data_IF_680847600672
#
_entry.id   IF_680847600672
#
_cell.length_a   1.000
_cell.length_b   1.000
_cell.length_c   1.000
_cell.angle_alpha   90.00
_cell.angle_beta   90.00
_cell.angle_gamma   90.00
#
_symmetry.space_group_name_H-M   'P 1'
#
loop_
_entity.id
_entity.type
_entity.pdbx_description
1 polymer ?
#
# COMPACT_ATOMS: atom_id res chain seq x y z
N UNK A 1 2.72 -11.89 -21.98
CA UNK A 1 1.16 -12.36 -20.98
C UNK A 1 0.29 -11.53 -20.77
N UNK A 2 0.34 -10.08 -21.45
CA UNK A 2 -0.91 -9.58 -20.82
C UNK A 2 -1.54 -9.20 -22.36
N UNK A 3 -1.10 -9.54 -23.28
CA UNK A 3 -1.75 -9.85 -24.48
C UNK A 3 -3.01 -10.94 -23.93
N UNK A 4 -2.58 -12.05 -23.50
CA UNK A 4 -3.37 -13.50 -22.72
C UNK A 4 -4.68 -12.68 -22.00
N UNK A 5 -3.97 -11.98 -21.08
CA UNK A 5 -5.29 -11.41 -20.07
C UNK A 5 -6.31 -10.62 -20.22
N UNK A 6 -5.50 -9.96 -21.83
CA UNK A 6 -6.55 -9.09 -22.50
C UNK A 6 -7.35 -9.93 -23.17
N UNK A 7 -7.13 -10.73 -23.91
CA UNK A 7 -8.17 -11.74 -24.44
C UNK A 7 -9.28 -12.10 -23.72
N UNK A 8 -8.75 -12.96 -22.36
CA UNK A 8 -9.32 -13.02 -21.48
C UNK A 8 -10.87 -12.29 -21.18
N UNK A 9 -10.21 -10.68 -20.90
CA UNK A 9 -10.94 -9.65 -20.43
C UNK A 9 -12.45 -10.19 -21.62
N UNK A 10 -12.05 -10.16 -23.00
CA UNK A 10 -12.63 -10.05 -23.76
C UNK A 10 -13.92 -10.87 -23.83
N UNK A 11 -13.68 -12.41 -22.82
CA UNK A 11 -14.73 -13.14 -22.91
C UNK A 11 -15.81 -13.23 -22.15
N UNK A 12 -15.30 -12.73 -21.16
CA UNK A 12 -16.39 -12.13 -19.94
C UNK A 12 -17.45 -11.26 -19.87
N UNK A 13 -18.88 -10.79 -19.77
CA UNK A 13 -19.20 -9.93 -19.91
C UNK A 13 -19.52 -9.58 -18.27
N UNK A 14 -19.19 -10.20 -17.38
CA UNK A 14 -19.16 -9.39 -15.79
C UNK A 14 -17.98 -9.60 -15.47
N UNK A 15 -17.44 -8.34 -14.72
CA UNK A 15 -15.58 -9.19 -14.81
C UNK A 15 -15.85 -8.27 -13.03
N UNK A 16 -15.11 -8.49 -12.17
CA UNK A 16 -15.15 -8.19 -10.78
C UNK A 16 -13.39 -7.75 -10.43
N UNK A 17 -13.26 -6.53 -9.78
CA UNK A 17 -11.51 -6.18 -9.68
C UNK A 17 -11.47 -5.75 -8.19
N UNK A 18 -10.85 -6.97 -7.81
CA UNK A 18 -10.37 -7.08 -6.05
C UNK A 18 -9.08 -6.52 -6.13
N UNK A 19 -8.69 -5.88 -4.50
CA UNK A 19 -7.26 -5.51 -4.03
C UNK A 19 -7.34 -6.06 -2.65
N UNK A 20 -5.89 -5.61 -2.13
CA UNK A 20 -6.24 -6.19 -0.87
C UNK A 20 -6.68 -5.70 -0.03
N UNK A 21 -7.27 -6.00 1.39
CA UNK A 21 -7.57 -5.11 2.48
C UNK A 21 -6.85 -4.09 3.38
N UNK A 22 -7.30 -2.36 3.29
CA UNK A 22 -6.33 -1.53 3.25
C UNK A 22 -5.75 -0.79 2.81
N UNK A 23 -6.43 -0.83 1.18
CA UNK A 23 -5.82 -0.62 0.23
C UNK A 23 -5.34 1.17 0.49
N UNK A 24 -4.05 1.00 -0.37
CA UNK A 24 -3.60 1.76 -0.72
C UNK A 24 -3.01 2.76 -1.68
N UNK A 25 -3.39 4.01 -2.41
CA UNK A 25 -2.89 4.35 -3.60
C UNK A 25 -2.22 3.66 -4.44
N UNK A 26 -1.58 2.31 -4.74
CA UNK A 26 -1.13 1.44 -5.67
C UNK A 26 -2.15 0.44 -6.17
N UNK A 27 -3.05 -0.19 -4.78
CA UNK A 27 -4.24 -0.81 -5.17
C UNK A 27 -5.42 -0.28 -5.90
N UNK A 28 -5.69 1.05 -5.16
CA UNK A 28 -6.62 1.66 -5.84
C UNK A 28 -6.45 2.21 -6.97
N UNK A 29 -5.48 2.90 -7.42
CA UNK A 29 -4.95 3.42 -9.06
C UNK A 29 -5.09 2.33 -9.63
N UNK A 30 -4.58 0.90 -9.48
CA UNK A 30 -4.46 -0.10 -10.16
C UNK A 30 -5.99 -1.03 -10.86
N UNK A 31 -7.08 -0.59 -9.40
CA UNK A 31 -8.52 -1.14 -9.24
C UNK A 31 -9.19 0.19 -10.46
N UNK A 32 -8.86 0.93 -10.03
CA UNK A 32 -9.98 2.16 -10.89
C UNK A 32 -9.62 2.09 -12.01
N UNK A 33 -8.06 2.17 -12.45
CA UNK A 33 -7.73 2.85 -13.78
C UNK A 33 -8.68 1.53 -14.31
N UNK A 34 -8.27 0.36 -14.02
CA UNK A 34 -8.47 -0.90 -15.20
C UNK A 34 -9.91 -0.70 -15.38
N UNK A 35 -10.52 -1.00 -14.41
CA UNK A 35 -12.08 -0.65 -14.54
C UNK A 35 -12.36 0.23 -15.72
N UNK A 36 -12.03 1.39 -15.80
CA UNK A 36 -12.48 2.57 -16.17
C UNK A 36 -11.77 1.98 -18.04
N UNK A 37 -10.65 1.66 -17.90
CA UNK A 37 -10.06 1.50 -18.54
C UNK A 37 -11.31 0.24 -19.68
N UNK A 38 -11.22 -0.53 -18.82
CA UNK A 38 -12.00 -1.83 -19.54
C UNK A 38 -13.40 -1.40 -20.08
N UNK A 39 -14.20 -0.50 -19.08
CA UNK A 39 -15.25 0.28 -19.64
C UNK A 39 -15.32 1.22 -20.84
N UNK A 40 -14.40 2.06 -21.25
CA UNK A 40 -13.96 2.28 -22.08
C UNK A 40 -13.82 1.60 -23.33
N UNK A 41 -13.56 0.65 -23.28
CA UNK A 41 -13.11 -0.33 -24.38
C UNK A 41 -14.21 -1.16 -24.51
N UNK A 42 -15.14 -1.68 -23.64
CA UNK A 42 -16.25 -2.61 -23.72
C UNK A 42 -17.02 -1.87 -22.54
N UNK A 43 -17.95 -0.83 -23.78
CA UNK A 43 -19.07 -0.19 -22.40
C UNK A 43 -20.25 -1.06 -22.08
N UNK A 44 -20.55 -2.33 -22.78
CA UNK A 44 -21.54 -3.25 -22.41
C UNK A 44 -21.73 -4.28 -21.37
N UNK A 45 -20.07 -4.05 -21.20
CA UNK A 45 -19.75 -4.89 -20.01
C UNK A 45 -20.11 -4.54 -18.51
N UNK A 46 -19.93 -5.07 -17.97
CA UNK A 46 -20.42 -5.06 -16.54
C UNK A 46 -19.12 -5.42 -15.55
N UNK A 47 -18.58 -4.15 -15.41
CA UNK A 47 -17.57 -3.97 -14.45
C UNK A 47 -17.59 -3.69 -12.65
N UNK A 48 -16.67 -4.14 -12.01
CA UNK A 48 -17.33 -4.23 -10.45
C UNK A 48 -15.92 -3.82 -9.87
N UNK A 49 -15.37 -2.90 -9.28
CA UNK A 49 -14.57 -2.51 -8.26
C UNK A 49 -14.91 -2.45 -6.55
N UNK A 50 -14.53 -4.02 -6.47
CA UNK A 50 -14.93 -4.59 -5.20
C UNK A 50 -13.73 -4.15 -3.64
N UNK A 51 -14.85 -4.42 -2.52
CA UNK A 51 -13.88 -4.06 -1.33
C UNK A 51 -14.23 -2.95 -0.31
N UNK A 52 -13.76 -2.74 0.67
CA UNK A 52 -14.30 -1.57 1.84
C UNK A 52 -13.89 -0.11 1.05
N UNK A 53 -14.52 0.85 1.66
CA UNK A 53 -13.81 2.04 0.50
C UNK A 53 -12.77 2.51 1.77
N UNK A 54 -11.66 3.18 1.05
CA UNK A 54 -10.58 4.14 1.41
C UNK A 54 -11.28 5.15 1.45
N UNK A 55 -11.74 5.75 2.41
CA UNK A 55 -12.44 7.06 2.95
C UNK A 55 -11.16 8.25 2.65
N UNK A 56 -10.07 8.10 2.91
CA UNK A 56 -8.79 9.08 2.43
C UNK A 56 -8.62 9.41 0.69
N UNK A 57 -9.10 8.01 0.09
CA UNK A 57 -8.00 8.22 -1.56
C UNK A 57 -9.77 8.41 -2.12
N UNK A 58 -10.26 8.91 -1.99
CA UNK A 58 -12.01 8.73 -2.65
C UNK A 58 -11.62 9.20 -4.10
N UNK A 59 -11.21 10.15 -4.37
CA UNK A 59 -10.09 10.45 -5.66
C UNK A 59 -9.88 9.59 -6.53
N UNK A 60 -9.56 8.15 -6.25
CA UNK A 60 -9.41 7.20 -7.46
C UNK A 60 -10.94 6.40 -7.55
N UNK A 61 -11.65 6.40 -6.88
CA UNK A 61 -13.26 6.05 -6.92
C UNK A 61 -13.84 5.52 -6.05
N UNK A 62 -15.40 5.01 -6.20
CA UNK A 62 -15.92 4.19 -4.94
C UNK A 62 -16.16 2.78 -5.34
N UNK A 63 -16.02 2.12 -4.75
CA UNK A 63 -16.41 0.54 -4.55
C UNK A 63 -17.78 0.29 -5.03
N UNK A 64 -17.91 -0.81 -5.56
CA UNK A 64 -19.71 -1.13 -6.11
C UNK A 64 -19.60 -2.14 -5.44
N UNK A 65 -20.67 -2.38 -4.52
CA UNK A 65 -21.56 -3.72 -3.94
C UNK A 65 -22.19 -4.82 -5.33
N UNK A 66 -21.89 -5.83 -4.89
CA UNK A 66 -22.17 -7.09 -5.71
C UNK A 66 -22.78 -8.17 -5.01
N UNK A 67 -24.34 -8.45 -5.60
CA UNK A 67 -25.09 -9.20 -5.39
C UNK A 67 -25.40 -9.63 -6.75
N UNK A 68 -24.63 -10.80 -7.37
CA UNK A 68 -24.18 -11.62 -8.33
C UNK A 68 -23.91 -12.72 -8.42
N UNK A 69 -24.10 -13.61 -9.05
CA UNK A 69 -23.75 -15.04 -9.37
C UNK A 69 -22.18 -15.39 -9.66
N UNK A 70 -21.59 -15.29 -8.98
CA UNK A 70 -19.91 -15.34 -9.50
C UNK A 70 -19.49 -16.74 -10.38
N UNK A 71 -20.39 -17.75 -10.55
CA UNK A 71 -19.83 -18.95 -11.07
C UNK A 71 -19.65 -18.82 -12.34
N UNK A 72 -19.56 -18.29 -13.33
CA UNK A 72 -19.34 -17.63 -14.41
C UNK A 72 -18.82 -16.45 -14.66
N UNK A 73 -18.15 -15.63 -14.04
CA UNK A 73 -17.55 -14.59 -14.12
C UNK A 73 -16.24 -14.51 -14.04
N UNK A 74 -15.34 -13.38 -14.61
CA UNK A 74 -13.85 -13.06 -14.24
C UNK A 74 -13.86 -11.99 -12.84
N UNK A 75 -12.90 -13.23 -12.28
CA UNK A 75 -12.22 -12.13 -11.02
C UNK A 75 -10.47 -11.73 -11.48
N UNK A 76 -10.59 -10.56 -11.24
CA UNK A 76 -8.92 -10.15 -11.43
C UNK A 76 -8.80 -9.71 -9.94
N UNK A 77 -7.23 -10.18 -9.26
CA UNK A 77 -6.92 -9.42 -8.19
C UNK A 77 -5.96 -8.81 -8.05
N UNK A 78 -5.74 -7.98 -8.05
CA UNK A 78 -4.51 -6.64 -8.06
C UNK A 78 -3.71 -6.48 -6.70
N UNK A 79 -2.47 -6.43 -6.77
CA UNK A 79 -1.86 -5.82 -5.71
C UNK A 79 -1.74 -6.57 -4.33
N UNK A 80 -2.27 -7.76 -4.47
CA UNK A 80 -1.99 -8.82 -3.74
C UNK A 80 -1.55 -10.25 -3.31
N UNK A 81 -0.54 -10.30 -2.41
CA UNK A 81 0.30 -11.37 -2.46
C UNK A 81 -0.55 -12.67 -1.77
N UNK A 82 -1.18 -12.78 -1.39
CA UNK A 82 -2.09 -13.69 -0.15
C UNK A 82 -3.45 -13.45 -0.43
N UNK A 83 -3.98 -14.98 -0.35
CA UNK A 83 -5.74 -14.41 -0.31
C UNK A 83 -6.22 -14.18 0.27
N UNK A 84 -5.88 -14.39 2.28
CA UNK A 84 -6.38 -13.40 3.31
C UNK A 84 -6.57 -12.13 3.19
N UNK A 85 -5.88 -11.44 2.31
CA UNK A 85 -5.60 -10.17 2.08
C UNK A 85 -6.60 -9.32 1.00
N UNK A 86 -7.59 -10.61 0.38
CA UNK A 86 -8.43 -10.06 -0.63
C UNK A 86 -9.62 -9.61 -0.27
N UNK A 87 -10.04 -8.49 -0.52
CA UNK A 87 -10.77 -7.51 -0.01
C UNK A 87 -12.61 -7.92 -0.76
N UNK A 88 -13.47 -8.28 0.05
CA UNK A 88 -14.58 -8.12 -0.69
C UNK A 88 -15.45 -9.27 -1.27
N UNK A 89 -14.66 -10.17 -1.83
CA UNK A 89 -14.83 -11.20 -2.37
C UNK A 89 -14.12 -12.87 -2.36
N UNK A 90 -14.32 -13.70 -2.21
CA UNK A 90 -13.48 -15.06 -2.39
C UNK A 90 -13.26 -15.57 -3.79
N UNK A 91 -12.02 -15.98 -4.43
CA UNK A 91 -11.50 -16.00 -5.60
C UNK A 91 -12.31 -17.72 -5.88
N UNK A 92 -12.90 -18.35 -5.37
CA UNK A 92 -13.58 -19.71 -5.39
C UNK A 92 -14.80 -19.80 -6.08
N UNK A 93 -15.25 -18.51 -6.03
CA UNK A 93 -16.87 -18.39 -6.66
C UNK A 93 -16.94 -17.76 -7.95
N UNK A 94 -15.46 -17.83 -8.74
CA UNK A 94 -15.03 -17.10 -10.05
C UNK A 94 -14.80 -18.35 -11.00
N UNK A 95 -15.60 -18.26 -11.68
CA UNK A 95 -15.21 -19.35 -13.24
C UNK A 95 -13.41 -19.28 -12.99
N UNK A 96 -12.83 -17.76 -13.43
CA UNK A 96 -11.62 -17.47 -13.87
C UNK A 96 -10.91 -16.82 -12.78
N UNK A 97 -9.92 -16.61 -12.51
CA UNK A 97 -8.95 -15.40 -11.63
C UNK A 97 -7.99 -15.37 -12.41
N UNK A 98 -7.94 -14.24 -12.38
CA UNK A 98 -6.32 -13.48 -12.94
C UNK A 98 -5.61 -12.80 -11.57
N UNK A 99 -4.39 -12.90 -11.78
CA UNK A 99 -3.94 -12.06 -10.07
C UNK A 99 -2.73 -11.34 -11.02
N UNK A 100 -2.29 -9.81 -10.63
CA UNK A 100 -1.39 -8.75 -11.44
C UNK A 100 -0.97 -8.15 -9.96
N UNK A 101 0.22 -8.73 -9.84
CA UNK A 101 0.76 -8.49 -8.58
C UNK A 101 2.59 -7.78 -8.51
N UNK A 102 2.98 -7.12 -7.91
CA UNK A 102 4.25 -6.76 -7.98
C UNK A 102 5.42 -7.25 -6.74
N UNK A 103 4.29 -7.76 -5.87
CA UNK A 103 4.39 -8.62 -4.49
C UNK A 103 5.34 -9.81 -4.85
N UNK A 104 6.65 -10.12 -3.39
CA UNK A 104 6.44 -11.28 -3.84
C UNK A 104 5.43 -12.46 -3.15
N UNK A 105 5.34 -13.91 -4.01
CA UNK A 105 4.91 -14.59 -4.17
C UNK A 105 4.57 -15.17 -2.65
N UNK A 106 3.44 -14.98 -1.84
CA UNK A 106 3.15 -15.53 -0.62
C UNK A 106 1.92 -17.19 -0.71
N UNK A 107 1.25 -16.90 -1.33
CA UNK A 107 -0.18 -17.95 -1.74
C UNK A 107 0.13 -18.02 -3.46
N UNK A 108 0.11 -19.13 -4.09
CA UNK A 108 0.56 -19.33 -5.47
C UNK A 108 -1.20 -19.60 -6.02
N UNK A 109 -2.03 -18.51 -6.48
CA UNK A 109 -3.07 -18.63 -6.91
C UNK A 109 -3.38 -17.94 -8.23
N UNK A 110 -4.73 -18.28 -8.96
CA UNK A 110 -5.13 -17.47 -9.80
C UNK A 110 -4.52 -18.63 -11.33
N UNK A 111 -5.67 -18.41 -12.09
CA UNK A 111 -5.24 -19.43 -13.22
C UNK A 111 -4.72 -18.73 -14.58
N UNK A 112 -4.47 -17.36 -14.71
CA UNK A 112 -3.08 -16.35 -15.36
C UNK A 112 -2.74 -15.40 -13.98
N UNK A 113 -1.63 -15.10 -14.11
CA UNK A 113 -0.74 -14.54 -13.44
C UNK A 113 0.08 -13.79 -14.37
N UNK A 114 0.06 -12.48 -13.80
CA UNK A 114 1.74 -11.37 -13.89
C UNK A 114 2.12 -10.84 -12.56
N UNK A 115 3.04 -11.70 -12.27
CA UNK A 115 3.64 -11.10 -10.98
C UNK A 115 5.56 -10.88 -11.31
N UNK A 116 5.65 -9.78 -11.38
CA UNK A 116 6.81 -8.68 -11.28
C UNK A 116 7.57 -8.12 -9.91
N UNK A 117 8.40 -8.95 -9.23
CA UNK A 117 8.81 -8.24 -8.01
C UNK A 117 10.66 -6.91 -8.24
N UNK A 118 10.45 -7.03 -9.25
CA UNK A 118 10.99 -5.73 -10.31
C UNK A 118 10.30 -4.78 -10.65
N UNK A 119 9.34 -4.21 -10.12
CA UNK A 119 8.22 -3.79 -10.84
C UNK A 119 7.60 -2.85 -9.71
N UNK A 120 8.03 -1.10 -9.69
CA UNK A 120 7.77 -0.53 -8.64
C UNK A 120 6.53 -0.68 -8.03
N UNK A 121 5.40 -1.52 -8.63
CA UNK A 121 4.20 -0.89 -8.26
C UNK A 121 2.94 -1.79 -9.07
N UNK A 122 1.66 -2.14 -8.76
CA UNK A 122 0.92 -2.50 -9.86
C UNK A 122 0.42 -1.75 -10.72
N UNK A 123 0.41 -0.63 -10.24
CA UNK A 123 -0.08 0.64 -11.28
C UNK A 123 0.97 0.71 -12.33
N UNK A 124 2.00 0.01 -12.59
CA UNK A 124 3.25 0.45 -13.22
C UNK A 124 2.82 -0.81 -14.51
N UNK A 125 2.75 -2.55 -13.59
CA UNK A 125 2.36 -3.36 -14.41
C UNK A 125 0.85 -3.22 -15.22
N UNK A 126 -0.38 -2.57 -14.57
CA UNK A 126 -1.02 -1.57 -15.55
C UNK A 126 -0.98 -0.90 -16.62
N UNK A 127 0.09 -0.28 -16.08
CA UNK A 127 0.77 0.90 -17.65
C UNK A 127 1.42 -0.43 -18.29
N UNK A 128 1.98 -0.75 -18.07
CA UNK A 128 2.84 -2.23 -18.84
C UNK A 128 1.48 -2.72 -19.62
N UNK A 129 0.61 -3.39 -19.12
CA UNK A 129 -0.53 -3.92 -19.97
C UNK A 129 -1.32 -2.57 -21.06
N UNK A 130 -1.61 -1.84 -20.36
CA UNK A 130 -1.91 -0.85 -21.67
C UNK A 130 -0.65 -0.27 -22.71
N UNK A 131 0.45 -0.40 -22.59
CA UNK A 131 1.36 0.17 -23.59
C UNK A 131 1.81 -1.51 -24.72
N UNK A 132 1.34 -2.52 -24.15
CA UNK A 132 1.18 -3.53 -24.56
C UNK A 132 0.14 -4.14 -25.68
N UNK A 133 -0.78 -3.33 -25.27
CA UNK A 133 -2.03 -3.68 -26.03
C UNK A 133 -2.26 -2.88 -26.65
N UNK A 134 -1.61 -1.67 -26.64
CA UNK A 134 -2.14 -0.24 -27.72
C UNK A 134 -2.36 0.53 -27.17
N UNK A 135 -3.71 0.87 -25.66
CA UNK A 135 -4.95 0.86 -25.01
C UNK A 135 -4.45 2.77 -25.42
N UNK A 136 -5.36 3.32 -25.77
CA UNK A 136 -5.53 5.21 -25.36
C UNK A 136 -5.31 4.99 -23.92
N UNK A 137 -5.37 5.74 -23.27
CA UNK A 137 -5.60 6.23 -21.63
C UNK A 137 -6.38 7.41 -22.37
N UNK A 138 -7.48 7.69 -21.49
CA UNK A 138 -7.68 9.38 -20.78
C UNK A 138 -6.92 9.78 -19.83
N UNK A 139 -7.45 10.99 -19.76
CA UNK A 139 -6.80 11.84 -18.46
C UNK A 139 -6.38 11.20 -17.24
N UNK A 140 -8.18 11.01 -16.93
CA UNK A 140 -8.13 10.20 -15.79
C UNK A 140 -7.85 9.12 -15.54
N UNK A 141 -7.61 8.20 -16.44
CA UNK A 141 -7.23 6.90 -15.85
C UNK A 141 -5.88 6.72 -16.04
N UNK A 142 -4.55 8.03 -16.47
CA UNK A 142 -3.65 7.98 -16.39
C UNK A 142 -3.27 8.63 -14.86
N UNK A 143 -3.95 9.63 -14.92
CA UNK A 143 -3.85 10.25 -12.96
C UNK A 143 -4.08 9.22 -12.32
N UNK A 144 -4.99 8.02 -11.94
CA UNK A 144 -5.03 6.88 -11.35
C UNK A 144 -3.78 5.92 -11.18
N UNK A 145 -3.34 5.80 -12.43
CA UNK A 145 -1.73 5.06 -12.83
C UNK A 145 -0.87 5.70 -12.17
N UNK A 146 -0.80 6.89 -12.77
CA UNK A 146 -0.14 8.05 -11.81
C UNK A 146 0.79 8.07 -10.07
N UNK A 147 -0.95 8.37 -10.03
CA UNK A 147 -0.96 8.64 -8.39
C UNK A 147 -0.67 7.28 -7.49
N UNK A 148 -0.92 6.02 -8.42
CA UNK A 148 -0.87 4.81 -7.67
C UNK A 148 0.88 4.53 -8.00
N UNK A 149 1.72 4.46 -9.07
CA UNK A 149 3.13 4.89 -9.15
C UNK A 149 3.99 5.49 -7.84
N UNK A 150 3.42 7.05 -7.61
CA UNK A 150 3.63 8.00 -6.75
C UNK A 150 3.39 7.44 -5.27
N UNK A 151 2.45 6.70 -5.04
CA UNK A 151 1.85 6.26 -3.61
C UNK A 151 3.22 5.23 -3.14
N UNK A 152 2.95 4.47 -3.99
CA UNK A 152 3.85 3.25 -4.15
C UNK A 152 5.51 3.41 -3.67
N UNK A 153 6.11 3.80 -5.02
CA UNK A 153 7.19 4.31 -4.96
C UNK A 153 8.03 5.87 -3.94
N UNK A 154 6.69 6.20 -2.98
CA UNK A 154 7.10 7.68 -1.92
C UNK A 154 7.41 8.28 -2.92
N UNK A 155 6.96 8.90 -3.95
CA UNK A 155 7.75 9.81 -4.91
C UNK A 155 8.49 9.64 -5.80
N UNK A 156 9.26 8.42 -6.09
CA UNK A 156 10.14 7.84 -6.50
C UNK A 156 11.61 7.73 -5.55
N UNK A 157 11.25 7.86 -4.74
CA UNK A 157 12.19 7.56 -3.30
C UNK A 157 12.64 6.21 -3.10
N UNK A 158 12.01 5.34 -3.72
CA UNK A 158 12.50 4.40 -3.02
C UNK A 158 13.20 3.36 -3.60
N UNK A 159 14.18 2.50 -3.59
CA UNK A 159 15.27 1.92 -4.14
C UNK A 159 14.61 0.87 -5.27
N UNK A 160 14.02 0.44 -5.13
CA UNK A 160 13.24 -0.20 -6.27
C UNK A 160 12.16 0.29 -7.27
N UNK A 161 12.65 1.79 -7.35
CA UNK A 161 12.27 2.40 -8.64
C UNK A 161 13.36 2.69 -9.51
N UNK A 162 12.74 1.86 -10.68
CA UNK A 162 13.75 1.91 -11.80
C UNK A 162 14.39 2.82 -13.32
N UNK A 163 15.22 2.96 -13.61
CA UNK A 163 15.12 3.33 -14.85
C UNK A 163 13.70 3.20 -15.96
N UNK A 164 13.43 1.88 -16.00
CA UNK A 164 12.37 1.54 -16.58
C UNK A 164 11.14 1.95 -16.37
N UNK A 165 10.51 2.34 -14.66
CA UNK A 165 9.88 3.12 -14.08
C UNK A 165 9.55 4.56 -14.57
N UNK A 166 10.95 5.10 -14.87
CA UNK A 166 11.11 6.63 -15.24
C UNK A 166 10.52 6.73 -17.10
N UNK A 167 11.05 5.59 -17.97
CA UNK A 167 10.79 5.65 -18.91
C UNK A 167 9.05 5.27 -19.83
N UNK A 168 8.35 4.53 -18.45
CA UNK A 168 6.89 4.23 -18.56
C UNK A 168 6.68 5.70 -18.37
N UNK A 169 6.51 6.03 -17.15
CA UNK A 169 6.01 7.66 -16.41
C UNK A 169 6.27 8.84 -17.75
N UNK A 170 7.43 8.35 -18.13
CA UNK A 170 7.76 9.70 -19.06
C UNK A 170 6.62 9.43 -20.35
N UNK A 171 6.48 8.41 -20.85
CA UNK A 171 5.73 7.82 -21.85
C UNK A 171 4.63 8.51 -21.68
N UNK A 172 3.91 8.34 -20.54
CA UNK A 172 2.13 7.96 -20.09
C UNK A 172 1.90 10.07 -19.93
N UNK A 173 3.28 10.32 -19.52
CA UNK A 173 3.43 12.31 -19.41
C UNK A 173 2.63 12.79 -21.02
N UNK A 174 3.61 11.80 -21.56
CA UNK A 174 3.68 12.43 -23.20
C UNK A 174 2.54 12.48 -24.17
N UNK A 175 2.35 10.85 -23.75
CA UNK A 175 0.61 10.65 -24.40
C UNK A 175 -0.60 11.22 -23.70
N UNK A 176 -0.48 11.48 -22.63
CA UNK A 176 -1.68 11.72 -21.98
C UNK A 176 -2.09 13.47 -21.53
N UNK A 177 -0.80 14.24 -21.43
CA UNK A 177 -0.50 15.52 -20.72
C UNK A 177 -1.45 16.09 -19.51
N UNK A 178 -1.48 15.11 -18.78
CA UNK A 178 -1.99 15.32 -17.81
C UNK A 178 -0.88 16.61 -16.42
N UNK A 179 -1.65 16.98 -15.87
CA UNK A 179 -1.04 18.04 -14.84
C UNK A 179 -0.91 17.42 -13.70
N UNK A 180 0.11 16.63 -13.62
CA UNK A 180 0.77 15.69 -12.65
C UNK A 180 0.91 16.08 -11.32
N UNK A 181 1.70 17.42 -11.34
CA UNK A 181 1.97 17.85 -10.05
C UNK A 181 0.62 18.86 -9.80
N UNK A 182 -0.20 18.85 -9.98
CA UNK A 182 -1.74 19.29 -9.33
C UNK A 182 -1.98 18.49 -8.61
N UNK A 183 -1.58 16.89 -9.38
CA UNK A 183 -2.28 15.65 -8.29
C UNK A 183 -1.74 14.88 -7.00
N UNK A 184 -0.59 15.79 -6.98
CA UNK A 184 0.00 15.18 -5.27
C UNK A 184 -0.59 15.59 -4.13
N UNK A 185 -1.51 16.93 -4.33
CA UNK A 185 -2.34 16.86 -3.39
C UNK A 185 -3.69 16.22 -2.87
N UNK A 186 -3.92 15.21 -3.68
CA UNK A 186 -4.83 13.81 -3.64
C UNK A 186 -4.02 12.78 -2.25
N UNK A 187 -2.70 12.79 -2.49
CA UNK A 187 -2.05 11.86 -1.53
C UNK A 187 -1.55 12.59 -0.35
N UNK A 188 -0.91 14.45 -0.79
CA UNK A 188 -0.01 14.57 0.55
C UNK A 188 -0.59 15.74 1.35
N UNK A 189 -1.94 16.52 0.62
CA UNK A 189 -2.67 17.10 1.41
C UNK A 189 -3.38 16.64 2.83
N UNK A 190 -2.66 17.23 3.98
CA UNK A 190 -3.18 16.87 5.32
C UNK A 190 -3.86 18.00 6.24
N UNK A 191 -5.20 17.63 6.92
CA UNK A 191 -5.55 18.65 8.10
C UNK A 191 -4.34 19.38 8.80
N UNK A 192 -4.23 20.37 9.29
CA UNK A 192 -4.02 21.09 10.17
C UNK A 192 -3.34 20.25 11.28
N UNK A 193 -4.63 19.80 11.93
CA UNK A 193 -4.25 18.78 13.25
C UNK A 193 -3.43 17.52 13.06
N UNK A 194 -2.95 17.07 11.97
CA UNK A 194 -1.99 16.08 11.88
C UNK A 194 -1.04 16.73 11.78
N UNK A 195 -0.20 18.10 11.18
CA UNK A 195 0.82 18.87 10.98
C UNK A 195 1.38 18.87 12.04
N UNK A 196 0.36 19.60 13.37
CA UNK A 196 0.47 19.67 14.65
C UNK A 196 0.92 18.10 15.20
N UNK A 197 0.16 17.82 15.34
CA UNK A 197 0.86 16.26 15.72
C UNK A 197 1.79 15.85 15.43
N UNK A 198 2.33 16.09 14.17
CA UNK A 198 3.50 15.54 13.78
C UNK A 198 4.91 15.99 14.06
N UNK A 199 4.55 17.29 14.27
CA UNK A 199 5.38 18.52 15.29
C UNK A 199 5.56 18.10 16.60
N UNK A 200 4.40 17.88 17.45
CA UNK A 200 4.46 17.03 18.66
C UNK A 200 5.61 15.87 18.60
N UNK A 201 5.12 14.73 17.63
CA UNK A 201 6.25 13.56 17.34
C UNK A 201 7.40 14.18 17.27
N UNK A 202 8.09 14.90 16.96
CA UNK A 202 9.09 14.87 16.53
C UNK A 202 9.66 15.73 18.03
N UNK A 203 9.13 17.06 18.89
CA UNK A 203 9.44 17.09 19.63
C UNK A 203 9.72 16.26 21.28
N UNK A 204 9.11 15.48 20.56
CA UNK A 204 8.98 14.45 22.03
C UNK A 204 9.46 12.85 21.70
N UNK A 205 9.86 12.75 20.61
CA UNK A 205 10.71 11.92 20.48
C UNK A 205 11.51 11.42 21.18
N UNK A 206 12.17 10.17 21.75
CA UNK A 206 13.04 9.80 22.43
C UNK A 206 14.10 9.07 21.67
N UNK A 207 15.32 9.70 21.61
CA UNK A 207 16.11 9.04 20.88
C UNK A 207 17.17 8.06 21.55
N UNK A 208 17.71 7.22 21.65
CA UNK A 208 18.98 6.46 22.54
C UNK A 208 20.04 6.57 21.74
N UNK A 209 21.22 6.16 22.78
CA UNK A 209 22.69 6.01 21.87
C UNK A 209 23.27 4.88 21.17
N UNK A 210 21.69 4.37 21.02
CA UNK A 210 22.18 2.66 20.07
C UNK A 210 22.00 3.72 18.89
N UNK A 211 20.84 4.56 18.57
CA UNK A 211 20.11 5.08 17.32
C UNK A 211 18.81 4.27 17.07
N UNK A 212 18.05 4.03 17.86
CA UNK A 212 17.17 3.69 18.14
C UNK A 212 16.18 4.88 18.69
N UNK A 213 14.94 5.22 17.41
CA UNK A 213 13.79 6.16 18.43
C UNK A 213 12.88 5.54 18.31
N UNK A 214 12.17 6.50 19.28
CA UNK A 214 10.71 6.01 20.38
C UNK A 214 9.56 6.98 20.41
N UNK A 215 8.08 7.20 20.52
CA UNK A 215 7.81 7.70 21.01
C UNK A 215 6.01 6.84 21.14
N UNK A 216 5.60 7.33 22.62
CA UNK A 216 4.58 6.55 23.39
C UNK A 216 3.28 7.54 22.90
N UNK A 217 2.08 7.05 22.14
CA UNK A 217 1.40 8.05 21.90
C UNK A 217 0.01 7.10 23.21
N UNK A 218 -0.18 8.15 23.97
CA UNK A 218 -1.61 7.80 24.62
C UNK A 218 -2.56 8.37 23.96
N UNK A 219 -3.97 7.42 23.87
CA UNK A 219 -4.96 8.02 23.03
C UNK A 219 -5.24 9.10 23.71
N UNK A 220 -5.03 9.81 25.21
CA UNK A 220 -5.40 11.25 25.39
C UNK A 220 -4.33 12.25 24.38
N UNK A 221 -3.48 12.11 24.51
CA UNK A 221 -2.66 12.85 23.65
C UNK A 221 -2.90 12.73 21.82
N UNK A 222 -3.18 12.00 21.55
CA UNK A 222 -3.84 11.55 20.35
C UNK A 222 -5.49 12.45 20.02
N UNK A 223 -6.10 12.36 21.10
CA UNK A 223 -7.34 12.76 21.23
C UNK A 223 -7.10 14.55 21.05
N UNK A 224 -6.20 14.93 21.84
CA UNK A 224 -5.70 16.76 22.06
C UNK A 224 -5.60 16.73 20.61
N UNK A 225 -5.07 16.48 19.46
CA UNK A 225 -4.77 17.16 18.17
C UNK A 225 -5.76 16.21 17.32
N UNK A 226 -6.84 15.64 17.90
CA UNK A 226 -7.84 15.56 16.88
C UNK A 226 -7.47 14.41 15.90
N UNK A 227 -6.63 13.15 16.80
CA UNK A 227 -6.36 12.44 15.31
C UNK A 227 -6.80 10.93 15.98
N UNK A 228 -6.15 9.92 15.21
CA UNK A 228 -6.23 8.49 15.66
C UNK A 228 -5.42 7.51 15.72
N UNK A 229 -4.91 6.77 16.03
CA UNK A 229 -3.61 5.75 16.18
C UNK A 229 -3.73 5.04 14.41
N UNK A 230 -4.36 5.48 13.74
CA UNK A 230 -4.11 5.02 12.24
C UNK A 230 -3.22 6.30 11.50
N UNK A 231 -3.82 7.81 11.75
CA UNK A 231 -3.23 8.69 11.69
C UNK A 231 -1.49 8.63 11.84
N UNK A 232 -1.28 8.40 13.96
CA UNK A 232 -0.24 7.90 13.98
C UNK A 232 0.79 6.97 13.39
N UNK A 233 0.31 5.70 12.42
CA UNK A 233 0.68 4.79 12.08
C UNK A 233 1.38 5.59 10.73
N UNK A 234 0.34 6.24 9.56
CA UNK A 234 0.57 7.12 8.42
C UNK A 234 2.23 7.65 8.52
N UNK A 235 2.38 8.74 9.66
CA UNK A 235 3.61 9.39 9.89
C UNK A 235 4.51 8.63 10.74
N UNK A 236 5.23 7.42 10.36
CA UNK A 236 6.03 6.79 10.69
C UNK A 236 7.35 6.50 9.74
N UNK A 237 7.01 6.74 8.10
CA UNK A 237 8.14 6.89 7.61
C UNK A 237 8.72 8.26 7.35
N UNK A 238 8.84 9.72 7.85
CA UNK A 238 9.14 10.69 7.87
C UNK A 238 10.70 10.47 8.59
N UNK A 239 10.41 9.60 9.49
CA UNK A 239 11.87 9.35 10.08
C UNK A 239 13.59 8.83 9.16
N UNK A 240 13.46 8.34 7.95
CA UNK A 240 13.45 7.28 7.42
C UNK A 240 15.65 8.34 7.18
N UNK A 241 15.31 9.87 6.62
CA UNK A 241 16.40 10.30 6.60
C UNK A 241 16.85 10.78 7.50
N UNK A 242 16.69 10.86 8.81
CA UNK A 242 17.16 11.25 10.11
C UNK A 242 18.83 10.79 10.26
N UNK A 243 19.96 11.20 10.41
CA UNK A 243 21.34 10.67 10.18
C UNK A 243 21.30 10.05 11.72
N UNK A 244 20.85 10.34 12.67
CA UNK A 244 21.16 9.88 14.12
C UNK A 244 20.33 8.28 14.41
N UNK A 245 19.42 8.21 13.31
CA UNK A 245 17.84 7.20 13.65
C UNK A 245 18.31 5.68 12.42
N UNK A 246 18.89 5.04 12.87
CA UNK A 246 18.59 4.17 12.64
C UNK A 246 17.39 2.87 12.64
N UNK A 247 16.19 2.58 13.62
CA UNK A 247 15.56 1.81 13.93
C UNK A 247 14.75 3.24 14.68
N UNK A 248 13.20 2.93 14.08
CA UNK A 248 12.39 3.70 14.83
C UNK A 248 11.23 3.12 15.16
N UNK A 249 10.39 3.15 16.37
CA UNK A 249 9.08 2.66 16.49
C UNK A 249 8.14 3.60 17.12
N UNK A 250 6.77 3.64 16.54
CA UNK A 250 5.68 4.35 17.09
C UNK A 250 4.62 3.48 17.79
N UNK A 251 4.56 3.89 19.38
CA UNK A 251 3.47 3.13 20.06
C UNK A 251 2.18 4.13 20.27
N UNK A 252 1.00 3.40 19.63
CA UNK A 252 0.22 4.04 19.85
C UNK A 252 -0.97 3.40 20.06
N UNK A 253 -1.83 4.10 21.36
CA UNK A 253 -2.64 3.32 21.97
C UNK A 253 -3.87 2.92 20.91
N UNK A 254 -4.44 1.55 20.94
CA UNK A 254 -5.94 1.67 20.45
C UNK A 254 -6.62 0.93 21.25
N UNK A 255 -7.60 2.12 22.01
CA UNK A 255 -8.51 2.08 22.88
C UNK A 255 -9.97 0.82 22.27
N UNK A 256 -10.20 1.28 20.96
CA UNK A 256 -11.04 -0.05 20.81
C UNK A 256 -10.66 -1.62 20.75
N UNK A 257 -9.34 -1.71 20.53
CA UNK A 257 -9.07 -3.20 20.81
C UNK A 257 -8.31 -3.22 22.02
N UNK A 258 -8.08 -2.40 23.13
CA UNK A 258 -7.63 -2.19 24.58
C UNK A 258 -5.85 -3.17 24.16
N UNK A 259 -5.54 -2.46 22.79
CA UNK A 259 -3.66 -2.66 22.37
C UNK A 259 -3.12 -1.61 22.43
N UNK A 260 -1.20 -2.01 22.70
CA UNK A 260 -0.76 -0.71 22.13
C UNK A 260 -0.11 -1.64 20.50
N UNK A 261 -0.51 -0.22 19.44
CA UNK A 261 0.14 -0.90 18.13
C UNK A 261 1.31 -0.25 18.12
N UNK A 262 2.17 -0.97 18.07
CA UNK A 262 3.89 -1.07 17.29
C UNK A 262 4.40 -0.84 16.10
N UNK A 263 4.38 0.08 15.33
CA UNK A 263 5.17 0.24 14.28
C UNK A 263 6.58 0.51 13.94
N UNK A 264 7.33 -0.55 13.67
CA UNK A 264 8.38 -0.48 13.36
C UNK A 264 9.27 -0.21 12.50
N UNK A 265 10.18 0.39 12.20
CA UNK A 265 10.74 0.99 11.15
C UNK A 265 12.00 0.75 10.92
N UNK A 266 12.95 0.41 10.02
CA UNK A 266 14.71 0.45 10.14
C UNK A 266 15.04 0.84 8.82
N UNK A 267 16.40 1.41 8.83
CA UNK A 267 17.22 1.74 7.78
C UNK A 267 18.41 1.12 7.88
N UNK A 268 18.55 -0.03 8.75
CA UNK A 268 19.99 -1.02 9.02
C UNK A 268 19.79 -2.45 9.12
N UNK A 269 19.53 -2.83 10.61
CA UNK A 269 18.66 -4.37 10.67
C UNK A 269 18.01 -4.75 10.43
N UNK A 270 17.71 -5.81 10.20
CA UNK A 270 16.35 -6.78 10.11
C UNK A 270 15.28 -6.90 11.27
N UNK A 271 13.97 -6.66 11.10
CA UNK A 271 13.61 -6.35 12.57
C UNK A 271 12.27 -6.74 12.44
N UNK A 272 11.76 -7.84 11.53
CA UNK A 272 10.80 -8.80 11.17
C UNK A 272 11.10 -9.88 12.33
N UNK A 273 12.76 -10.71 12.69
CA UNK A 273 12.19 -11.69 13.75
C UNK A 273 11.91 -11.17 15.24
N UNK A 274 12.08 -9.50 15.40
CA UNK A 274 12.15 -9.17 16.54
C UNK A 274 10.62 -8.91 17.18
N UNK A 275 10.14 -8.69 15.86
CA UNK A 275 8.58 -8.54 15.60
C UNK A 275 7.53 -9.61 15.93
N UNK A 276 8.34 -10.86 15.51
CA UNK A 276 7.71 -11.92 15.55
C UNK A 276 7.61 -12.61 16.83
N UNK A 277 9.02 -12.41 17.67
CA UNK A 277 9.27 -12.87 19.17
C UNK A 277 7.90 -12.01 20.22
N UNK A 278 7.34 -11.06 19.77
CA UNK A 278 6.10 -10.06 20.15
C UNK A 278 5.00 -10.56 20.03
N UNK A 279 4.99 -11.67 19.13
CA UNK A 279 3.99 -12.45 18.05
C UNK A 279 3.08 -11.01 17.10
N UNK A 280 4.21 -10.00 16.37
CA UNK A 280 3.89 -9.54 15.46
C UNK A 280 4.72 -9.91 13.65
N UNK A 281 4.58 -9.01 13.16
CA UNK A 281 5.12 -9.69 11.93
C UNK A 281 5.26 -8.58 10.30
N UNK A 282 6.09 -8.60 9.84
CA UNK A 282 6.18 -7.83 8.67
C UNK A 282 6.94 -8.04 7.80
N UNK A 283 7.40 -7.00 6.83
CA UNK A 283 8.73 -7.14 6.31
C UNK A 283 10.41 -7.00 7.08
N UNK A 284 11.08 -7.31 6.43
CA UNK A 284 12.55 -7.23 7.28
C UNK A 284 12.77 -6.08 7.74
N UNK A 285 12.15 -4.69 7.08
CA UNK A 285 12.56 -3.21 7.78
C UNK A 285 11.35 -2.50 8.27
N UNK A 286 10.13 -3.21 7.45
CA UNK A 286 8.90 -2.88 7.91
C UNK A 286 7.97 -3.37 8.64
N UNK A 287 7.75 -3.20 10.04
CA UNK A 287 7.07 -4.84 11.00
C UNK A 287 6.24 -3.67 12.15
N UNK A 288 5.16 -4.57 12.01
CA UNK A 288 4.10 -4.09 13.28
C UNK A 288 3.81 -5.19 14.46
N UNK A 289 3.71 -4.54 15.54
CA UNK A 289 3.24 -5.45 16.90
C UNK A 289 2.24 -5.14 17.46
N UNK A 290 1.24 -5.80 18.35
CA UNK A 290 0.43 -5.80 19.23
C UNK A 290 0.50 -6.15 20.69
N UNK A 291 0.86 -5.07 21.51
CA UNK A 291 1.43 -5.28 22.76
C UNK A 291 0.03 -4.90 23.45
N UNK A 292 0.26 -5.60 25.07
CA UNK A 292 -0.90 -5.51 26.02
C UNK A 292 -0.53 -4.21 27.22
N UNK A 293 0.76 -4.12 27.42
CA UNK A 293 1.47 -3.47 28.06
C UNK A 293 2.46 -2.47 27.99
N UNK A 294 2.38 -1.35 28.62
CA UNK A 294 3.53 -0.39 28.03
C UNK A 294 4.75 -0.55 28.73
N UNK A 295 5.03 -1.84 29.63
CA UNK A 295 6.21 -2.67 29.93
C UNK A 295 6.46 -3.85 28.92
N UNK A 296 6.06 -4.22 28.16
CA UNK A 296 5.95 -4.68 26.57
C UNK A 296 6.33 -4.10 25.77
N UNK A 297 6.29 -2.63 25.82
CA UNK A 297 6.68 -1.64 25.08
C UNK A 297 8.05 -1.12 25.08
N UNK A 298 8.47 -1.09 26.76
CA UNK A 298 10.03 -1.20 26.98
C UNK A 298 10.63 -2.42 26.35
N UNK A 299 10.17 -3.43 26.80
CA UNK A 299 11.14 -4.44 26.39
C UNK A 299 11.33 -4.64 24.93
N UNK A 300 10.31 -4.27 23.95
CA UNK A 300 10.42 -4.17 22.54
C UNK A 300 11.86 -2.88 22.53
N UNK A 301 11.58 -2.17 23.11
CA UNK A 301 12.64 -0.79 22.81
C UNK A 301 13.87 -1.48 23.15
N UNK A 302 13.57 -2.46 24.54
CA UNK A 302 15.25 -3.22 24.66
C UNK A 302 15.99 -4.12 23.77
N UNK A 303 14.81 -4.52 22.94
CA UNK A 303 15.45 -5.72 21.84
C UNK A 303 16.04 -5.19 20.54
N UNK A 304 15.00 -3.91 20.32
CA UNK A 304 15.72 -3.14 19.18
C UNK A 304 16.85 -2.49 19.48
N UNK A 305 17.41 -1.94 20.62
CA UNK A 305 18.81 -1.40 20.84
C UNK A 305 19.84 -2.36 20.87
N UNK A 306 19.45 -3.96 21.00
CA UNK A 306 20.67 -4.69 20.90
C UNK A 306 20.87 -5.11 19.44
N UNK A 307 19.76 -4.89 19.20
CA UNK A 307 19.89 -5.40 17.37
C UNK A 307 20.70 -4.35 16.72
N UNK A 308 20.70 -3.08 16.94
CA UNK A 308 21.02 -2.14 16.53
C UNK A 308 22.40 -2.00 16.82
N UNK A 309 23.05 -2.65 18.50
CA UNK A 309 24.41 -2.53 18.84
C UNK A 309 25.40 -3.35 17.81
N UNK A 310 24.29 -4.50 17.93
CA UNK A 310 25.24 -5.46 16.81
C UNK A 310 25.33 -5.37 15.45
N UNK A 311 24.22 -4.54 14.86
CA UNK A 311 24.61 -3.89 13.49
C UNK A 311 25.88 -3.58 13.36
N UNK A 312 25.81 -2.16 14.55
CA UNK A 312 27.06 -1.33 14.62
C UNK A 312 28.87 -1.57 14.36
N UNK A 313 28.49 -2.96 15.26
CA UNK A 313 29.95 -3.92 14.58
C UNK A 313 30.32 -4.38 14.21
N UNK A 314 29.32 -5.06 12.90
CA UNK A 314 29.18 -5.83 11.70
C UNK A 314 30.11 -5.07 10.60
#
# INVERSE_FOLDING_TARGET
MYKKIFDEIKKYDIIVIARHIGADPDALGAQFALKSIILSLFPDKKIYAVGNPASRFRFFGVNDKIDIDNSHNLLIVLDTPDLKRIDGVNPSDFEKVIKIDHHPIVDDFGDLKVIDTDSCSTCQLILEFVFDNKIKLTKEQAEKIYLGIVGDTDRFLHDYTSPKTFALVNRLLEETNIDFTSLYKYLYKRPLSEIRFEGYIYQNLVLNDSGVAYIKLTDKIMKEYGVDSAAAGNMINDLKFVNEIIVWVFFSEDVKSGLIRANIRSVGPYINEIAAKFGGGGHIYASGVKLKTWDDADALVDELDKIVNKYKES
#
